data_IF_258173931048
#
_entry.id   IF_258173931048
#
_cell.length_a   1.000
_cell.length_b   1.000
_cell.length_c   1.000
_cell.angle_alpha   90.00
_cell.angle_beta   90.00
_cell.angle_gamma   90.00
#
_symmetry.space_group_name_H-M   'P 1'
#
loop_
_entity.id
_entity.type
_entity.pdbx_description
1 polymer ?
#
# COMPACT_ATOMS: atom_id res chain seq x y z
N UNK A 1 29.78 -9.85 -22.66
CA UNK A 1 29.11 -9.08 -22.20
C UNK A 1 27.62 -9.81 -21.67
N UNK A 2 26.93 -9.17 -20.77
CA UNK A 2 25.84 -9.83 -20.56
C UNK A 2 24.80 -9.90 -21.89
N UNK A 3 24.82 -8.20 -21.19
CA UNK A 3 23.76 -7.50 -22.47
C UNK A 3 24.19 -6.28 -22.88
N UNK A 4 23.67 -6.06 -24.18
CA UNK A 4 23.46 -4.74 -25.09
C UNK A 4 22.45 -4.36 -25.27
N UNK A 5 22.24 -2.95 -24.84
CA UNK A 5 20.72 -2.38 -25.98
C UNK A 5 21.27 -1.69 -26.56
N UNK A 6 20.65 -1.36 -27.72
CA UNK A 6 20.83 -0.42 -28.88
C UNK A 6 19.49 -0.26 -29.78
N UNK A 7 19.73 0.45 -30.83
CA UNK A 7 18.87 1.08 -31.63
C UNK A 7 17.86 2.07 -30.77
N UNK A 8 18.36 2.78 -29.85
CA UNK A 8 17.43 3.74 -28.67
C UNK A 8 17.71 5.18 -28.80
N UNK A 9 16.95 5.66 -27.86
CA UNK A 9 17.69 7.08 -27.91
C UNK A 9 17.84 6.69 -25.83
N UNK A 10 19.07 7.22 -25.66
CA UNK A 10 19.35 6.75 -24.52
C UNK A 10 20.08 7.95 -23.67
N UNK A 11 19.27 8.12 -22.46
CA UNK A 11 19.62 9.58 -21.52
C UNK A 11 20.47 9.15 -20.56
N UNK A 12 21.69 9.31 -20.90
CA UNK A 12 22.59 8.71 -20.00
C UNK A 12 22.61 9.78 -18.48
N UNK A 13 22.02 11.01 -18.00
CA UNK A 13 22.62 12.06 -17.49
C UNK A 13 23.53 12.69 -17.12
N UNK A 14 24.90 11.50 -17.53
CA UNK A 14 26.07 12.52 -18.11
C UNK A 14 26.15 13.11 -18.55
N UNK A 15 27.18 14.81 -18.37
CA UNK A 15 27.27 15.63 -18.98
C UNK A 15 28.14 15.56 -20.23
N UNK A 16 29.53 14.45 -20.25
CA UNK A 16 29.93 14.06 -20.78
C UNK A 16 29.33 13.67 -22.07
N UNK A 17 28.39 12.28 -21.68
CA UNK A 17 27.38 11.71 -22.96
C UNK A 17 26.10 11.74 -22.70
N UNK A 18 25.87 12.52 -23.25
CA UNK A 18 24.26 13.12 -22.58
C UNK A 18 23.02 12.41 -23.47
N UNK A 19 23.35 11.85 -24.17
CA UNK A 19 22.62 11.04 -25.13
C UNK A 19 23.39 9.89 -26.05
N UNK A 20 23.18 8.72 -25.89
CA UNK A 20 23.90 7.94 -26.86
C UNK A 20 22.66 6.69 -27.27
N UNK A 21 23.35 5.92 -28.59
CA UNK A 21 22.31 5.47 -28.77
C UNK A 21 22.65 3.42 -28.60
N UNK A 22 23.69 3.49 -27.97
CA UNK A 22 23.70 1.79 -27.11
C UNK A 22 24.73 2.23 -25.83
N UNK A 23 23.84 0.94 -25.11
CA UNK A 23 25.17 0.76 -23.84
C UNK A 23 25.13 -1.21 -23.78
N UNK A 24 26.49 -1.01 -23.61
CA UNK A 24 26.85 -2.88 -22.90
C UNK A 24 26.93 -2.93 -21.04
N UNK A 25 26.40 -4.16 -20.87
CA UNK A 25 26.40 -4.20 -19.43
C UNK A 25 27.00 -5.63 -19.38
N UNK A 26 28.00 -5.67 -18.36
CA UNK A 26 28.70 -6.52 -17.73
C UNK A 26 28.95 -6.62 -16.31
N UNK A 27 28.50 -7.78 -15.44
CA UNK A 27 28.90 -7.88 -13.95
C UNK A 27 27.27 -7.01 -14.01
N UNK A 28 26.33 -6.79 -14.09
CA UNK A 28 25.45 -5.66 -13.72
C UNK A 28 25.51 -4.11 -13.11
N UNK A 29 26.85 -3.81 -13.82
CA UNK A 29 27.83 -2.73 -14.17
C UNK A 29 27.41 -2.39 -15.80
N UNK A 30 27.30 -0.87 -15.95
CA UNK A 30 27.20 0.06 -17.28
C UNK A 30 28.43 -0.01 -17.59
N UNK A 31 29.18 -0.97 -18.71
CA UNK A 31 30.80 -1.22 -18.61
C UNK A 31 31.18 0.13 -20.13
N UNK A 32 30.40 0.49 -20.89
CA UNK A 32 30.25 1.11 -21.82
C UNK A 32 29.11 1.90 -22.45
N UNK A 33 29.46 3.05 -23.05
CA UNK A 33 28.30 3.56 -23.84
C UNK A 33 28.60 4.32 -25.18
N UNK A 34 27.93 4.58 -26.13
CA UNK A 34 28.35 4.53 -27.15
C UNK A 34 27.42 4.99 -28.60
N UNK A 35 27.67 4.28 -29.87
CA UNK A 35 26.82 4.27 -31.02
C UNK A 35 26.79 2.61 -30.64
N UNK A 36 25.64 2.68 -31.95
CA UNK A 36 24.96 1.26 -32.00
C UNK A 36 26.38 0.22 -33.07
N UNK A 37 26.95 0.27 -33.49
CA UNK A 37 28.23 0.36 -34.14
C UNK A 37 29.15 -0.07 -33.06
N UNK A 38 29.88 1.01 -32.08
CA UNK A 38 30.85 0.53 -31.38
C UNK A 38 30.48 -0.19 -30.22
N UNK A 39 29.26 -0.17 -29.93
CA UNK A 39 29.05 -1.25 -28.63
C UNK A 39 28.65 -2.47 -29.26
N UNK A 40 27.80 -2.43 -30.31
CA UNK A 40 27.18 -4.07 -30.78
C UNK A 40 28.78 -4.83 -31.52
N UNK A 41 29.80 -4.19 -31.43
CA UNK A 41 31.28 -4.59 -31.72
C UNK A 41 31.75 -5.59 -30.29
N UNK A 42 31.38 -5.03 -29.32
CA UNK A 42 31.63 -5.90 -28.28
C UNK A 42 31.00 -7.05 -28.25
N UNK A 43 29.78 -7.36 -28.81
CA UNK A 43 29.25 -8.79 -28.25
C UNK A 43 30.26 -10.16 -28.79
N UNK A 44 29.54 -10.54 -27.95
CA UNK A 44 29.95 -12.49 -27.81
C UNK A 44 28.53 -13.20 -28.26
N UNK A 45 29.27 -14.40 -28.47
CA UNK A 45 28.19 -15.77 -28.70
C UNK A 45 27.08 -15.75 -27.70
N UNK A 46 27.19 -15.27 -26.09
CA UNK A 46 26.26 -15.37 -25.12
C UNK A 46 25.99 -14.16 -24.77
N UNK A 47 26.26 -13.08 -25.66
CA UNK A 47 25.63 -11.52 -25.49
C UNK A 47 24.30 -11.56 -25.33
N UNK A 48 23.07 -11.67 -24.58
CA UNK A 48 21.88 -10.93 -24.72
C UNK A 48 21.79 -9.46 -25.71
N UNK A 49 20.92 -9.71 -26.75
CA UNK A 49 21.01 -8.11 -27.55
C UNK A 49 19.41 -7.79 -27.58
N UNK A 50 19.37 -6.35 -26.94
CA UNK A 50 18.11 -6.09 -26.91
C UNK A 50 17.68 -4.98 -27.79
N UNK A 51 17.21 -4.76 -28.85
CA UNK A 51 16.53 -3.77 -29.56
C UNK A 51 15.64 -2.91 -28.73
N UNK A 52 16.06 -1.56 -28.87
CA UNK A 52 15.12 -0.54 -28.14
C UNK A 52 13.88 -0.06 -29.47
N UNK A 53 14.44 -0.20 -30.77
CA UNK A 53 13.39 0.26 -31.62
C UNK A 53 13.27 1.83 -31.68
N UNK A 54 13.94 2.38 -31.39
CA UNK A 54 13.77 3.67 -31.26
C UNK A 54 13.59 4.79 -29.69
N UNK A 55 12.80 3.35 -28.82
CA UNK A 55 12.15 3.66 -27.90
C UNK A 55 13.37 4.68 -27.02
N UNK A 56 13.29 5.52 -26.09
CA UNK A 56 14.11 6.31 -24.75
C UNK A 56 13.91 4.95 -24.14
N UNK A 57 14.80 5.40 -23.13
CA UNK A 57 15.77 4.35 -22.45
C UNK A 57 16.41 5.94 -20.95
N UNK A 58 16.20 5.26 -20.17
CA UNK A 58 16.46 6.42 -18.85
C UNK A 58 16.58 4.98 -17.55
N UNK A 59 17.52 6.18 -16.60
CA UNK A 59 18.18 5.86 -15.71
C UNK A 59 16.69 5.38 -14.77
N UNK A 60 16.79 4.01 -14.07
CA UNK A 60 15.56 3.75 -13.24
C UNK A 60 15.47 4.85 -12.49
N UNK A 61 13.84 5.17 -11.71
CA UNK A 61 13.39 6.41 -10.70
C UNK A 61 14.15 5.92 -9.42
N UNK A 62 14.56 6.46 -8.65
CA UNK A 62 14.18 6.49 -7.28
C UNK A 62 13.33 7.24 -6.42
N UNK A 63 12.47 6.93 -5.81
CA UNK A 63 11.47 7.64 -4.93
C UNK A 63 12.00 6.96 -3.02
N UNK A 64 12.70 8.54 -3.05
CA UNK A 64 13.06 9.05 -1.89
C UNK A 64 12.50 9.07 -0.66
N UNK A 65 11.12 8.88 -0.71
CA UNK A 65 10.45 9.17 0.44
C UNK A 65 8.89 8.64 0.09
N UNK A 66 8.73 7.14 0.29
CA UNK A 66 7.52 6.34 0.52
C UNK A 66 7.44 5.45 1.76
N UNK A 67 6.39 5.13 2.00
CA UNK A 67 5.58 4.00 3.07
C UNK A 67 5.58 2.96 2.38
N UNK A 68 6.05 2.27 1.60
CA UNK A 68 6.24 0.85 1.15
C UNK A 68 5.00 0.01 1.36
N UNK A 69 5.45 -0.20 2.90
CA UNK A 69 3.88 -1.41 3.46
C UNK A 69 2.85 -0.81 3.69
N UNK A 70 2.92 0.40 4.04
CA UNK A 70 1.89 1.36 4.58
C UNK A 70 0.78 1.30 3.12
N UNK A 71 1.21 1.46 2.09
CA UNK A 71 0.81 1.90 1.09
C UNK A 71 0.43 0.70 0.16
N UNK A 72 0.85 -0.93 0.41
CA UNK A 72 0.61 -1.29 0.14
C UNK A 72 -0.58 -2.51 0.48
N UNK A 73 -0.68 -2.34 1.49
CA UNK A 73 -1.81 -2.59 3.03
C UNK A 73 -2.96 -1.32 2.55
N UNK A 74 -2.93 -0.10 2.61
CA UNK A 74 -4.47 0.50 1.79
C UNK A 74 -4.69 -0.01 0.81
N UNK A 75 -3.76 0.12 -0.46
CA UNK A 75 -4.50 -1.04 -1.62
C UNK A 75 -5.29 -2.35 -1.22
N UNK A 76 -4.90 -3.22 -0.36
CA UNK A 76 -6.10 -4.32 0.08
C UNK A 76 -7.05 -3.83 0.63
N UNK A 77 -7.27 -2.28 1.11
CA UNK A 77 -8.71 -2.02 1.59
C UNK A 77 -9.81 -2.03 0.18
N UNK A 78 -10.87 -1.66 0.41
CA UNK A 78 -11.91 -1.66 -0.81
C UNK A 78 -11.81 0.05 -0.51
N UNK A 79 -11.45 0.09 -2.05
CA UNK A 79 -11.60 1.53 -1.88
C UNK A 79 -12.83 2.28 -2.62
N UNK A 80 -13.21 3.60 -1.71
CA UNK A 80 -14.37 3.41 -2.22
C UNK A 80 -14.93 5.14 -3.26
N UNK A 81 -14.12 5.52 -3.36
CA UNK A 81 -13.61 6.88 -4.17
C UNK A 81 -14.75 7.51 -5.57
N UNK A 82 -14.64 5.61 -5.88
CA UNK A 82 -15.84 6.30 -7.19
C UNK A 82 -16.74 5.94 -7.28
N UNK A 83 -17.29 5.63 -5.90
CA UNK A 83 -19.16 4.80 -5.47
C UNK A 83 -19.82 6.20 -5.87
N UNK A 84 -20.43 6.33 -6.72
CA UNK A 84 -21.88 7.25 -7.01
C UNK A 84 -23.13 6.73 -6.24
N UNK A 85 -23.30 5.42 -6.07
CA UNK A 85 -24.66 4.86 -4.95
C UNK A 85 -24.23 4.10 -3.94
N UNK A 86 -24.87 4.25 -2.77
CA UNK A 86 -25.06 3.47 -1.72
C UNK A 86 -24.96 1.91 -1.68
N UNK A 87 -25.73 1.93 -3.33
CA UNK A 87 -26.17 -0.22 -3.32
C UNK A 87 -24.88 -0.05 -3.81
N UNK A 88 -23.57 0.66 -4.11
CA UNK A 88 -22.11 0.30 -4.61
C UNK A 88 -21.57 -0.36 -3.87
N UNK A 89 -21.09 0.68 -2.48
CA UNK A 89 -20.56 0.07 -1.21
C UNK A 89 -21.22 -0.74 -0.69
N UNK A 90 -22.52 -1.30 -0.43
CA UNK A 90 -23.48 -2.11 0.37
C UNK A 90 -23.01 -3.55 -0.39
N UNK A 91 -22.78 -3.47 -1.40
CA UNK A 91 -22.08 -4.64 -2.72
C UNK A 91 -20.64 -4.94 -2.47
N UNK A 92 -19.73 -3.69 -2.38
CA UNK A 92 -18.55 -3.57 -2.23
C UNK A 92 -18.38 -4.24 -0.98
N UNK A 93 -18.88 -3.82 -0.05
CA UNK A 93 -18.78 -4.22 1.53
C UNK A 93 -19.19 -5.82 1.30
N UNK A 94 -19.95 -6.25 1.08
CA UNK A 94 -21.08 -7.69 1.53
C UNK A 94 -20.11 -8.57 1.02
N UNK A 95 -18.94 -8.56 -0.53
CA UNK A 95 -17.90 -9.16 -1.07
C UNK A 95 -16.78 -8.91 -0.52
N UNK A 96 -16.40 -7.85 0.48
CA UNK A 96 -15.53 -8.14 1.53
C UNK A 96 -15.96 -8.66 2.67
N UNK A 97 -16.71 -8.99 2.86
CA UNK A 97 -17.11 -9.76 4.02
C UNK A 97 -16.95 -11.49 3.70
N UNK A 98 -17.90 -11.65 2.99
CA UNK A 98 -17.35 -12.88 2.49
C UNK A 98 -16.05 -13.17 2.64
N UNK A 99 -15.08 -12.50 1.70
CA UNK A 99 -13.91 -12.90 1.62
C UNK A 99 -13.08 -13.44 3.22
N UNK A 100 -13.26 -12.64 4.40
CA UNK A 100 -12.82 -12.16 5.52
C UNK A 100 -13.84 -12.99 6.51
N UNK A 101 -15.03 -13.61 6.44
CA UNK A 101 -15.74 -14.21 6.78
C UNK A 101 -15.47 -16.06 7.59
N UNK A 102 -15.01 -16.04 8.58
CA UNK A 102 -14.38 -17.25 8.93
C UNK A 102 -12.79 -17.09 9.92
N UNK A 103 -12.43 -15.91 9.89
CA UNK A 103 -10.92 -15.23 9.96
C UNK A 103 -11.29 -14.04 11.29
N UNK A 104 -10.77 -13.54 11.57
CA UNK A 104 -10.26 -12.46 12.57
C UNK A 104 -10.03 -10.86 11.75
N UNK A 105 -10.14 -11.49 10.40
CA UNK A 105 -10.18 -9.78 9.64
C UNK A 105 -11.16 -9.05 9.18
N UNK A 106 -10.66 -7.74 9.17
CA UNK A 106 -11.68 -6.26 9.47
C UNK A 106 -12.44 -6.49 7.54
N UNK A 107 -13.48 -6.14 7.29
CA UNK A 107 -13.85 -5.43 5.90
C UNK A 107 -13.66 -3.63 6.27
N UNK A 108 -12.59 -3.30 5.72
CA UNK A 108 -12.08 -1.73 5.93
C UNK A 108 -12.21 -0.91 4.20
N UNK A 109 -13.33 -0.34 4.20
CA UNK A 109 -13.52 0.55 3.18
C UNK A 109 -12.64 2.10 3.29
N UNK A 110 -12.50 2.86 2.95
CA UNK A 110 -11.59 4.05 2.59
C UNK A 110 -12.05 4.92 1.37
N UNK A 111 -12.30 6.15 1.64
CA UNK A 111 -12.97 7.26 0.88
C UNK A 111 -14.21 7.23 0.42
N UNK A 112 -14.82 6.62 1.12
CA UNK A 112 -16.61 7.19 0.38
C UNK A 112 -16.51 8.37 0.48
N UNK A 113 -17.37 8.81 -0.20
CA UNK A 113 -18.21 10.51 -0.11
C UNK A 113 -19.73 10.32 -0.30
N UNK A 114 -20.65 10.39 0.57
CA UNK A 114 -22.13 10.36 0.62
C UNK A 114 -22.79 10.92 -0.65
N UNK A 115 -22.01 12.47 -0.54
CA UNK A 115 -22.44 13.69 -1.02
C UNK A 115 -22.30 12.96 -2.87
N UNK A 116 -22.07 11.90 -3.56
CA UNK A 116 -21.22 11.76 -4.62
C UNK A 116 -22.66 10.47 -4.68
N UNK A 117 -23.54 10.37 -3.83
CA UNK A 117 -24.25 9.13 -3.81
C UNK A 117 -26.21 9.79 -4.62
N UNK A 118 -26.35 9.42 -5.40
CA UNK A 118 -27.61 9.66 -5.71
C UNK A 118 -29.01 8.82 -5.38
N UNK A 119 -28.56 8.06 -4.76
CA UNK A 119 -29.27 7.42 -3.88
C UNK A 119 -29.90 7.62 -2.67
N UNK A 120 -29.06 8.17 -1.90
CA UNK A 120 -28.85 8.94 -0.80
C UNK A 120 -27.44 9.79 0.02
N UNK A 121 -27.87 10.79 0.73
CA UNK A 121 -27.20 11.96 1.09
C UNK A 121 -27.17 11.14 2.50
N UNK A 122 -27.69 10.19 3.31
CA UNK A 122 -27.28 10.26 4.68
C UNK A 122 -25.63 9.56 4.87
N UNK A 123 -24.80 9.50 6.03
CA UNK A 123 -23.57 8.94 6.04
C UNK A 123 -24.11 7.29 6.99
N UNK A 124 -23.64 6.49 6.15
CA UNK A 124 -24.26 5.02 7.11
C UNK A 124 -24.03 5.10 8.41
N UNK A 125 -25.18 4.74 8.60
CA UNK A 125 -24.87 4.42 10.41
C UNK A 125 -24.87 2.83 10.88
N UNK A 126 -24.65 2.08 12.17
CA UNK A 126 -24.05 1.12 12.29
C UNK A 126 -25.19 0.01 12.25
N UNK A 127 -26.79 0.74 12.03
CA UNK A 127 -27.70 -0.19 11.16
C UNK A 127 -27.49 -0.92 9.99
N UNK A 128 -27.04 0.20 9.50
CA UNK A 128 -26.60 0.20 8.02
C UNK A 128 -25.74 -0.66 7.29
N UNK A 129 -24.89 -0.82 8.75
CA UNK A 129 -23.37 -1.24 8.06
C UNK A 129 -23.62 -2.96 8.88
N UNK A 130 -24.76 -3.10 10.50
CA UNK A 130 -25.10 -4.53 10.55
C UNK A 130 -25.81 -4.87 9.29
N UNK A 131 -27.19 -4.55 8.82
CA UNK A 131 -27.48 -5.04 7.40
C UNK A 131 -26.86 -5.38 6.52
N UNK A 132 -25.70 -5.40 5.78
CA UNK A 132 -24.51 -5.60 5.38
C UNK A 132 -23.79 -6.89 5.50
N UNK A 133 -23.37 -6.59 7.21
CA UNK A 133 -22.86 -8.30 7.67
C UNK A 133 -22.84 -7.72 9.23
N UNK A 134 -23.48 -8.66 9.90
CA UNK A 134 -23.25 -8.72 11.65
C UNK A 134 -22.29 -9.43 12.11
N UNK A 135 -21.49 -10.26 11.85
CA UNK A 135 -21.06 -11.66 11.75
C UNK A 135 -19.31 -11.08 11.34
N UNK A 136 -19.39 -10.08 10.61
CA UNK A 136 -17.81 -9.77 10.18
C UNK A 136 -17.50 -8.05 10.82
N UNK A 137 -16.40 -7.40 11.15
CA UNK A 137 -16.19 -6.16 11.80
C UNK A 137 -16.27 -5.66 10.13
N UNK A 138 -16.86 -4.33 10.07
CA UNK A 138 -17.17 -3.41 8.91
C UNK A 138 -15.84 -1.95 9.88
N UNK A 139 -15.68 -1.50 8.79
CA UNK A 139 -14.96 -0.03 9.45
C UNK A 139 -14.98 0.64 8.21
N UNK A 140 -15.17 1.83 7.89
CA UNK A 140 -15.57 2.49 6.72
C UNK A 140 -15.33 4.51 7.16
N UNK A 141 -13.84 4.42 6.48
CA UNK A 141 -13.56 5.79 6.41
C UNK A 141 -13.64 6.42 5.42
N UNK A 142 -14.70 8.08 6.07
CA UNK A 142 -15.29 9.04 5.05
C UNK A 142 -13.59 9.38 4.88
N UNK A 143 -14.03 10.16 3.10
CA UNK A 143 -12.96 10.78 2.18
C UNK A 143 -12.44 11.90 2.90
N UNK A 144 -13.14 12.88 3.64
CA UNK A 144 -11.78 13.62 4.90
C UNK A 144 -10.71 12.69 5.89
N UNK A 145 -10.67 11.52 5.75
CA UNK A 145 -10.48 11.24 6.82
C UNK A 145 -10.75 10.98 8.68
N UNK A 146 -11.53 12.51 8.88
CA UNK A 146 -11.50 12.47 9.69
C UNK A 146 -13.45 11.46 10.52
N UNK A 147 -13.49 11.20 9.86
CA UNK A 147 -15.20 10.00 9.83
C UNK A 147 -15.11 8.90 9.45
N UNK A 148 -15.17 8.03 10.84
CA UNK A 148 -15.42 6.85 10.27
C UNK A 148 -16.61 6.07 11.26
N UNK A 149 -17.34 5.37 9.68
CA UNK A 149 -18.70 4.04 10.29
C UNK A 149 -18.28 2.98 10.68
N UNK A 150 -18.84 2.18 11.58
CA UNK A 150 -18.65 1.05 12.19
C UNK A 150 -19.78 0.49 12.38
N UNK A 151 -19.48 -1.21 12.09
CA UNK A 151 -21.08 -1.84 12.75
C UNK A 151 -21.04 -1.98 14.27
N UNK A 152 -22.06 -2.99 14.34
CA UNK A 152 -21.53 -3.55 16.32
C UNK A 152 -20.60 -4.10 16.52
N UNK A 153 -19.87 -5.11 15.63
CA UNK A 153 -18.95 -6.12 15.81
C UNK A 153 -18.15 -5.16 16.15
N UNK A 154 -17.89 -4.27 15.13
CA UNK A 154 -16.42 -2.95 15.38
C UNK A 154 -16.36 -2.40 16.59
N UNK A 155 -17.27 -1.71 17.05
CA UNK A 155 -17.60 -1.39 17.91
C UNK A 155 -17.26 -1.65 18.73
N UNK A 156 -17.53 -3.22 19.46
CA UNK A 156 -17.71 -4.14 20.33
C UNK A 156 -16.16 -4.52 20.64
N UNK A 157 -15.62 -4.84 19.19
CA UNK A 157 -14.45 -5.58 19.21
C UNK A 157 -13.34 -4.13 19.59
N UNK A 158 -13.49 -3.07 19.15
CA UNK A 158 -13.11 -2.00 19.42
C UNK A 158 -12.61 -1.47 20.76
N UNK A 159 -13.47 -1.87 21.86
CA UNK A 159 -13.74 -1.41 23.04
C UNK A 159 -14.82 0.01 23.08
N UNK A 160 -15.46 0.19 21.78
CA UNK A 160 -16.11 1.34 21.99
C UNK A 160 -17.69 0.93 22.35
N UNK A 161 -17.83 -0.08 22.24
CA UNK A 161 -19.43 -0.51 22.52
C UNK A 161 -20.44 0.14 23.85
N UNK A 162 -19.13 -0.24 24.99
CA UNK A 162 -19.58 0.15 26.43
C UNK A 162 -19.01 1.45 26.89
N UNK A 163 -18.81 2.25 25.83
CA UNK A 163 -18.10 3.18 26.23
C UNK A 163 -18.83 4.58 26.66
N UNK A 164 -19.23 5.02 27.85
CA UNK A 164 -19.69 6.23 28.02
C UNK A 164 -19.14 7.37 28.93
N UNK A 165 -18.07 7.45 28.93
CA UNK A 165 -16.71 8.82 29.51
C UNK A 165 -17.08 9.83 29.03
N UNK A 166 -17.17 10.82 29.40
CA UNK A 166 -17.27 12.24 28.75
C UNK A 166 -16.46 12.50 27.60
N UNK A 167 -15.05 12.23 27.57
CA UNK A 167 -14.19 12.29 26.00
C UNK A 167 -14.46 11.60 25.25
N UNK A 168 -14.99 10.30 25.48
CA UNK A 168 -15.89 9.68 23.87
C UNK A 168 -17.33 9.75 23.64
N UNK A 169 -17.68 10.78 24.60
CA UNK A 169 -19.29 11.88 23.92
C UNK A 169 -18.82 12.74 23.13
N UNK A 170 -17.56 13.13 23.07
CA UNK A 170 -17.48 14.20 22.24
C UNK A 170 -16.53 13.60 20.57
N UNK A 171 -16.32 12.53 20.39
CA UNK A 171 -15.51 11.97 19.19
C UNK A 171 -16.99 10.48 18.92
N UNK A 172 -18.19 10.42 19.42
CA UNK A 172 -19.02 9.26 18.97
C UNK A 172 -20.40 10.02 19.18
N UNK A 173 -21.28 9.51 18.25
CA UNK A 173 -22.59 10.17 18.68
C UNK A 173 -23.43 8.54 19.14
N UNK A 174 -24.05 8.98 18.87
CA UNK A 174 -25.44 8.09 20.04
C UNK A 174 -26.79 8.10 19.11
N UNK A 175 -27.41 6.73 18.95
CA UNK A 175 -28.20 6.89 18.91
C UNK A 175 -29.48 7.32 20.02
N UNK A 176 -30.96 6.96 19.13
CA UNK A 176 -32.17 7.31 20.29
C UNK A 176 -32.14 6.05 21.39
N UNK A 177 -31.80 4.79 21.59
CA UNK A 177 -31.67 3.77 22.25
C UNK A 177 -30.44 3.92 22.92
N UNK A 178 -29.75 5.50 22.97
CA UNK A 178 -28.46 5.48 23.68
C UNK A 178 -27.55 4.81 23.66
N UNK A 179 -27.07 3.94 22.70
CA UNK A 179 -26.24 2.99 22.36
C UNK A 179 -25.28 3.72 21.32
N UNK A 180 -24.37 3.46 20.95
CA UNK A 180 -23.15 4.12 20.07
C UNK A 180 -23.53 4.23 18.56
N UNK A 181 -24.14 4.86 17.46
CA UNK A 181 -25.09 5.20 16.34
C UNK A 181 -23.66 4.66 15.25
N UNK A 182 -22.52 4.04 15.50
CA UNK A 182 -21.64 3.91 15.16
C UNK A 182 -21.25 5.15 14.03
N UNK A 183 -20.78 6.83 14.31
CA UNK A 183 -19.89 7.59 14.39
C UNK A 183 -18.73 7.47 15.23
N UNK A 184 -17.75 7.28 14.43
CA UNK A 184 -16.30 7.76 15.28
C UNK A 184 -15.51 8.94 14.53
N UNK A 185 -15.11 9.56 15.56
CA UNK A 185 -14.18 10.64 15.20
C UNK A 185 -13.20 10.97 15.28
N UNK A 186 -11.94 11.73 14.86
CA UNK A 186 -10.81 11.79 15.26
C UNK A 186 -10.05 10.82 15.75
N UNK A 187 -9.08 11.32 16.93
CA UNK A 187 -8.17 10.57 17.75
C UNK A 187 -9.16 9.21 17.92
N UNK A 188 -10.14 8.77 18.34
CA UNK A 188 -10.70 7.94 18.34
C UNK A 188 -11.17 6.98 17.05
N UNK A 189 -11.06 7.67 16.27
CA UNK A 189 -10.97 6.37 14.68
C UNK A 189 -9.65 5.52 14.86
N UNK A 190 -8.27 6.79 15.25
CA UNK A 190 -7.40 6.17 15.01
C UNK A 190 -7.05 5.14 15.76
N UNK A 191 -7.19 5.02 17.22
CA UNK A 191 -7.37 3.87 18.38
C UNK A 191 -7.91 2.28 17.62
N UNK A 192 -9.04 2.38 16.69
CA UNK A 192 -9.63 1.37 16.28
C UNK A 192 -8.44 0.56 15.36
N UNK A 193 -7.29 1.08 14.81
CA UNK A 193 -6.51 0.36 14.24
C UNK A 193 -5.96 -0.46 14.69
N UNK A 194 -5.67 -0.09 16.13
CA UNK A 194 -4.55 -1.11 17.15
C UNK A 194 -5.18 -2.19 17.57
N UNK A 195 -6.64 -2.24 17.18
CA UNK A 195 -7.61 -3.57 16.89
C UNK A 195 -7.37 -4.69 15.89
N UNK A 196 -7.32 -4.31 14.72
CA UNK A 196 -6.75 -5.18 13.23
C UNK A 196 -5.85 -5.94 13.92
N UNK A 197 -5.85 -6.69 13.33
CA UNK A 197 -5.33 -8.05 13.48
C UNK A 197 -4.12 -7.72 12.30
N UNK A 198 -3.02 -8.27 12.78
CA UNK A 198 -1.60 -8.33 12.95
C UNK A 198 -1.22 -9.13 11.97
N UNK A 199 -0.47 -8.13 10.16
CA UNK A 199 0.05 -9.05 9.10
C UNK A 199 0.82 -9.94 9.68
N UNK A 200 0.95 -11.73 9.42
CA UNK A 200 2.07 -12.04 9.49
C UNK A 200 3.03 -12.02 8.92
N UNK A 201 4.11 -12.76 8.59
CA UNK A 201 5.10 -12.47 8.07
C UNK A 201 5.28 -12.99 6.84
N UNK A 202 4.59 -13.71 6.00
CA UNK A 202 4.37 -14.16 4.70
C UNK A 202 3.04 -13.48 4.31
N UNK A 203 2.14 -12.76 4.92
CA UNK A 203 1.53 -11.72 4.26
C UNK A 203 2.30 -10.53 4.04
N UNK A 204 2.92 -10.23 4.80
CA UNK A 204 3.98 -9.18 4.79
C UNK A 204 4.78 -9.17 3.10
N UNK A 205 5.42 -10.41 3.26
CA UNK A 205 6.22 -10.60 2.23
C UNK A 205 4.95 -10.52 0.79
N UNK A 206 3.88 -11.01 0.74
CA UNK A 206 3.03 -10.68 -0.64
C UNK A 206 2.67 -9.54 -0.37
N UNK A 207 2.55 -8.82 -0.07
CA UNK A 207 2.37 -6.96 0.34
C UNK A 207 3.52 -6.50 -0.34
N UNK A 208 4.48 -6.58 0.21
CA UNK A 208 5.63 -5.85 -0.14
C UNK A 208 6.18 -6.60 -1.70
N UNK A 209 6.15 -8.01 -2.05
CA UNK A 209 6.32 -8.41 -3.32
C UNK A 209 5.57 -7.19 -4.46
N UNK A 210 4.16 -7.61 -3.98
CA UNK A 210 3.07 -6.66 -4.81
C UNK A 210 3.40 -5.49 -5.45
N UNK A 211 3.45 -4.95 -3.99
CA UNK A 211 3.75 -3.50 -4.11
C UNK A 211 4.87 -3.03 -4.65
N UNK A 212 6.48 -4.01 -4.30
CA UNK A 212 7.87 -3.47 -5.14
C UNK A 212 7.45 -4.20 -6.70
N UNK A 213 6.54 -4.49 -7.45
CA UNK A 213 6.57 -5.26 -8.96
C UNK A 213 5.51 -3.96 -9.36
N UNK A 214 4.92 -3.48 -8.70
CA UNK A 214 4.05 -2.32 -9.32
C UNK A 214 4.86 -1.06 -9.07
N UNK A 215 5.62 -0.34 -8.52
CA UNK A 215 6.59 -0.01 -8.39
C UNK A 215 7.78 0.02 -9.26
N UNK A 216 7.97 -1.28 -10.25
CA UNK A 216 8.89 -1.63 -10.65
C UNK A 216 7.97 -1.20 -12.54
N UNK A 217 6.70 -1.39 -12.11
CA UNK A 217 6.05 -1.12 -13.62
C UNK A 217 6.12 -0.05 -13.73
N UNK A 218 6.05 1.22 -12.77
CA UNK A 218 6.09 2.19 -13.26
C UNK A 218 7.83 2.81 -13.56
N UNK A 219 8.66 2.28 -13.34
CA UNK A 219 10.29 2.74 -13.46
C UNK A 219 10.71 2.68 -12.49
N UNK A 220 10.38 3.04 -11.11
CA UNK A 220 10.96 2.73 -9.96
C UNK A 220 11.91 1.58 -9.88
N UNK A 221 12.94 2.08 -9.65
CA UNK A 221 13.87 0.61 -9.16
C UNK A 221 14.76 1.02 -7.82
N UNK A 222 14.58 1.69 -6.94
CA UNK A 222 14.67 2.01 -5.89
C UNK A 222 14.08 2.65 -4.74
N UNK A 223 13.70 2.38 -3.55
CA UNK A 223 12.71 3.45 -2.77
C UNK A 223 13.25 3.52 -1.62
N UNK A 224 13.27 4.83 -0.89
CA UNK A 224 13.88 4.92 0.88
C UNK A 224 11.85 5.07 1.50
N UNK A 225 12.04 3.63 2.22
CA UNK A 225 10.91 3.50 3.47
C UNK A 225 11.31 3.67 4.70
N UNK A 226 10.14 3.61 5.40
CA UNK A 226 10.39 3.74 7.02
C UNK A 226 8.81 2.83 7.22
N UNK A 227 9.23 1.51 6.95
CA UNK A 227 7.52 0.43 7.20
C UNK A 227 7.50 0.35 8.80
N UNK A 228 8.78 0.39 9.44
CA UNK A 228 8.57 -0.63 10.99
C UNK A 228 7.66 0.65 11.86
N UNK A 229 6.89 -0.54 12.68
CA UNK A 229 6.05 0.43 13.28
C UNK A 229 5.30 1.16 12.86
N UNK A 230 5.35 1.23 11.71
CA UNK A 230 3.89 2.11 10.89
C UNK A 230 2.20 1.43 10.83
N UNK A 231 2.57 -0.24 10.59
CA UNK A 231 1.29 -0.83 10.43
C UNK A 231 0.05 -1.18 12.27
N UNK A 232 1.15 -1.93 12.90
CA UNK A 232 1.36 -2.04 14.14
C UNK A 232 2.26 -2.10 14.94
N UNK A 233 1.93 -1.47 16.24
CA UNK A 233 2.86 -1.22 17.15
C UNK A 233 3.93 -2.72 17.63
N UNK A 234 5.05 -2.68 17.38
CA UNK A 234 5.64 -3.55 17.61
C UNK A 234 6.06 -4.70 16.48
N UNK A 235 5.76 -4.13 15.50
CA UNK A 235 5.48 -4.99 13.92
C UNK A 235 7.11 -5.31 13.69
N UNK A 236 8.33 -4.64 13.61
CA UNK A 236 9.58 -4.47 13.46
C UNK A 236 10.33 -5.45 12.75
N UNK A 237 10.07 -6.25 14.22
CA UNK A 237 11.23 -8.13 13.77
C UNK A 237 10.35 -8.62 12.36
N UNK A 238 8.59 -8.38 12.60
CA UNK A 238 7.95 -9.50 11.58
C UNK A 238 8.46 -8.41 10.29
N UNK A 239 8.40 -7.35 9.87
CA UNK A 239 8.61 -6.64 9.14
C UNK A 239 9.78 -6.86 8.37
N UNK A 240 11.06 -6.74 9.60
CA UNK A 240 12.50 -6.84 8.82
C UNK A 240 12.64 -8.44 8.79
N UNK A 241 12.03 -9.30 9.22
CA UNK A 241 12.18 -11.08 8.65
C UNK A 241 12.01 -10.75 7.02
N UNK A 242 10.79 -10.28 6.72
CA UNK A 242 9.77 -10.23 5.47
C UNK A 242 11.03 -9.90 4.30
N UNK A 243 11.25 -8.43 4.87
CA UNK A 243 12.56 -8.25 4.17
C UNK A 243 13.47 -8.74 4.04
N UNK A 244 14.14 -9.36 4.89
CA UNK A 244 15.06 -10.35 4.53
C UNK A 244 14.87 -11.67 3.95
N UNK A 245 14.22 -12.01 4.37
CA UNK A 245 13.42 -13.45 3.37
C UNK A 245 13.36 -13.26 2.11
N UNK A 246 12.71 -12.13 1.59
CA UNK A 246 12.02 -11.51 0.03
C UNK A 246 13.88 -11.37 -0.83
N UNK A 247 14.54 -11.06 0.35
CA UNK A 247 15.85 -10.47 -0.53
C UNK A 247 16.42 -12.02 -0.42
N UNK A 248 16.57 -12.94 0.08
CA UNK A 248 17.60 -13.99 0.03
C UNK A 248 16.68 -14.82 -0.79
N UNK A 249 15.57 -14.94 -0.98
CA UNK A 249 14.33 -15.69 -1.92
C UNK A 249 14.93 -15.24 -3.33
N UNK A 250 15.72 -13.67 -3.33
CA UNK A 250 15.61 -13.34 -4.78
C UNK A 250 14.03 -12.11 -5.14
N UNK A 251 13.05 -12.32 -4.42
CA UNK A 251 11.59 -11.80 -4.69
C UNK A 251 11.78 -10.15 -4.68
N UNK A 252 12.56 -9.55 -4.03
CA UNK A 252 12.86 -7.90 -4.01
C UNK A 252 13.03 -7.96 -5.65
N UNK A 253 12.06 -7.30 -6.80
CA UNK A 253 12.50 -6.57 -7.57
C UNK A 253 12.94 -5.20 -8.19
N UNK A 254 12.81 -4.38 -6.80
CA UNK A 254 13.43 -3.07 -6.60
C UNK A 254 14.59 -3.56 -5.14
N UNK A 255 15.65 -2.03 -5.34
CA UNK A 255 16.39 -1.98 -4.22
C UNK A 255 15.30 -1.23 -3.02
N UNK A 256 15.38 -1.50 -2.02
CA UNK A 256 14.70 -0.74 -0.79
C UNK A 256 15.70 -0.81 0.19
N UNK A 257 15.62 0.53 0.73
CA UNK A 257 16.36 1.18 1.96
C UNK A 257 15.72 1.64 2.59
N UNK A 258 15.65 0.46 4.02
CA UNK A 258 14.62 1.07 5.28
C UNK A 258 15.18 2.24 5.79
N UNK A 259 14.59 2.64 6.49
CA UNK A 259 14.46 4.08 7.15
C UNK A 259 14.10 3.42 9.01
N UNK A 260 15.28 2.99 9.40
CA UNK A 260 14.88 2.62 10.93
C UNK A 260 14.26 4.00 12.14
N UNK A 261 13.27 4.03 12.47
CA UNK A 261 12.53 5.15 13.20
C UNK A 261 12.06 4.46 14.93
N UNK A 262 13.18 4.62 15.26
CA UNK A 262 13.06 4.20 16.54
C UNK A 262 12.02 5.25 17.56
N UNK A 263 10.84 4.90 18.43
CA UNK A 263 10.00 5.80 18.96
C UNK A 263 10.61 5.92 20.15
N UNK A 264 11.71 5.16 20.74
CA UNK A 264 12.35 5.11 22.21
C UNK A 264 13.72 5.33 22.10
N UNK A 265 14.42 5.80 22.85
CA UNK A 265 16.13 5.68 23.22
C UNK A 265 16.43 4.52 23.56
N UNK A 266 15.55 3.40 24.04
CA UNK A 266 16.48 2.45 24.61
C UNK A 266 16.18 1.00 23.34
N UNK A 267 15.75 1.67 22.71
CA UNK A 267 15.54 0.58 21.25
C UNK A 267 16.95 1.09 20.35
N UNK A 268 17.49 1.39 20.82
CA UNK A 268 19.30 1.67 19.95
C UNK A 268 20.11 1.02 20.23
#
# INVERSE_FOLDING_TARGET
MDTIFYNGIIHTLDKAYPEVSALAIKDGVILRLGSDEEILALKDPQTRLIDLQGRLMLPGFADTHLHLLFYGTFRRRIDLVNTTTYEEVVRMCREGAEKVRGTNRWVIGCNFNQINWTDTNKIPDRNDLDAIASDVPIFLQRACGHIVCMNTMALQLAGLWDEREATTKQTMDFGPDGLPNGYVRENSAMCVQSCWERYTVEEIKDILESTCLEAASKGIVQVHTDDFNLIADDDFEDVLQAYRELNEEGRLPIRVNEQIRFRRTDQL
#
